data_IF_908476641465
#
_entry.id   IF_908476641465
#
_cell.length_a   1.000
_cell.length_b   1.000
_cell.length_c   1.000
_cell.angle_alpha   90.00
_cell.angle_beta   90.00
_cell.angle_gamma   90.00
#
_symmetry.space_group_name_H-M   'P 1'
#
loop_
_entity.id
_entity.type
_entity.pdbx_description
1 polymer ?
#
# COMPACT_ATOMS: atom_id res chain seq x y z
N UNK A 1 21.41 -17.78 9.42
CA UNK A 1 21.12 -18.28 8.86
C UNK A 1 19.87 -19.07 9.01
N UNK A 2 19.10 -19.21 10.16
CA UNK A 2 18.36 -20.03 10.80
C UNK A 2 16.77 -19.22 10.88
N UNK A 3 16.89 -17.79 10.89
CA UNK A 3 16.06 -16.86 10.62
C UNK A 3 15.09 -16.65 9.42
N UNK A 4 16.21 -17.39 8.22
CA UNK A 4 14.99 -17.45 6.95
C UNK A 4 14.39 -18.35 6.38
N UNK A 5 14.65 -19.38 7.26
CA UNK A 5 13.82 -20.64 7.14
C UNK A 5 12.11 -20.53 7.61
N UNK A 6 12.68 -20.09 8.62
CA UNK A 6 11.37 -19.77 9.99
C UNK A 6 10.11 -18.92 9.49
N UNK A 7 10.96 -17.66 8.67
CA UNK A 7 10.60 -16.70 8.26
C UNK A 7 9.77 -17.29 6.79
N UNK A 8 10.08 -17.76 6.07
CA UNK A 8 9.50 -18.49 4.53
C UNK A 8 8.21 -19.54 4.80
N UNK A 9 8.62 -20.21 6.27
CA UNK A 9 7.74 -21.20 6.35
C UNK A 9 6.31 -20.29 7.08
N UNK A 10 6.63 -18.90 7.75
CA UNK A 10 5.74 -18.26 8.42
C UNK A 10 4.56 -17.74 7.34
N UNK A 11 5.42 -16.84 6.30
CA UNK A 11 4.67 -16.79 5.25
C UNK A 11 4.09 -17.65 4.21
N UNK A 12 4.46 -19.12 4.45
CA UNK A 12 3.76 -19.98 3.61
C UNK A 12 2.88 -20.17 4.35
N UNK A 13 2.89 -20.10 5.74
CA UNK A 13 1.44 -20.45 6.89
C UNK A 13 0.25 -20.12 6.56
N UNK A 14 0.88 -18.51 6.42
CA UNK A 14 -0.30 -17.60 6.24
C UNK A 14 -1.04 -17.31 4.90
N UNK A 15 0.24 -17.92 3.86
CA UNK A 15 -0.70 -17.71 2.73
C UNK A 15 -1.50 -19.09 2.50
N UNK A 16 -1.59 -20.02 2.99
CA UNK A 16 -1.45 -21.25 3.11
C UNK A 16 -3.10 -21.33 4.29
N UNK A 17 -2.98 -20.67 5.05
CA UNK A 17 -4.56 -20.21 5.89
C UNK A 17 -5.55 -19.29 5.26
N UNK A 18 -4.83 -18.14 4.46
CA UNK A 18 -5.28 -17.44 3.85
C UNK A 18 -6.21 -18.29 2.56
N UNK A 19 -5.59 -19.03 2.00
CA UNK A 19 -5.79 -19.76 0.56
C UNK A 19 -7.36 -20.95 1.42
N UNK A 20 -7.42 -21.40 2.68
CA UNK A 20 -7.76 -22.45 3.24
C UNK A 20 -8.66 -21.90 3.64
N UNK A 21 -8.82 -20.30 3.87
CA UNK A 21 -10.22 -19.41 4.38
C UNK A 21 -10.69 -19.19 3.20
N UNK A 22 -10.54 -18.92 2.39
CA UNK A 22 -11.40 -19.26 0.73
C UNK A 22 -12.47 -20.22 0.70
N UNK A 23 -13.66 -20.00 0.99
CA UNK A 23 -14.45 -20.48 0.70
C UNK A 23 -14.87 -21.81 -0.24
N UNK A 24 -15.13 -23.19 -0.16
CA UNK A 24 -15.02 -24.00 -1.71
C UNK A 24 -16.16 -23.61 -2.39
N UNK A 25 -17.07 -22.99 -2.04
CA UNK A 25 -17.85 -21.75 -3.17
C UNK A 25 -17.51 -21.09 -3.89
N UNK A 26 -15.84 -20.99 -4.29
CA UNK A 26 -15.29 -20.15 -5.01
C UNK A 26 -15.43 -21.11 -6.68
N UNK A 27 -15.08 -22.19 -6.35
CA UNK A 27 -14.78 -23.34 -7.30
C UNK A 27 -16.28 -23.55 -7.82
N UNK A 28 -16.65 -22.63 -9.06
CA UNK A 28 -17.67 -23.40 -9.68
C UNK A 28 -17.73 -24.97 -9.96
N UNK A 29 -18.51 -25.65 -9.31
CA UNK A 29 -18.87 -26.87 -10.03
C UNK A 29 -19.24 -26.54 -10.94
N UNK A 30 -18.76 -27.40 -12.37
CA UNK A 30 -18.91 -27.17 -13.22
C UNK A 30 -20.48 -28.12 -14.09
N UNK A 31 -21.66 -26.82 -13.86
CA UNK A 31 -22.86 -27.41 -14.54
C UNK A 31 -23.64 -26.10 -14.71
N UNK A 32 -23.56 -25.80 -16.08
CA UNK A 32 -24.69 -24.80 -16.97
C UNK A 32 -25.47 -23.72 -16.21
N UNK A 33 -24.96 -23.21 -15.18
CA UNK A 33 -25.67 -22.15 -14.47
C UNK A 33 -25.37 -20.97 -14.87
N UNK A 34 -25.99 -19.23 -14.67
CA UNK A 34 -25.33 -18.46 -15.24
C UNK A 34 -24.43 -17.86 -14.30
N UNK A 35 -23.11 -17.40 -15.16
CA UNK A 35 -22.26 -16.34 -14.72
C UNK A 35 -22.19 -16.35 -13.61
N UNK A 36 -22.03 -16.70 -11.96
CA UNK A 36 -22.74 -15.68 -10.87
C UNK A 36 -20.73 -15.23 -11.13
N UNK A 37 -21.06 -13.67 -11.21
CA UNK A 37 -20.35 -12.54 -11.27
C UNK A 37 -18.89 -12.85 -10.40
N UNK A 38 -17.96 -12.81 -10.24
CA UNK A 38 -16.41 -12.69 -10.02
C UNK A 38 -16.53 -11.82 -8.98
N UNK A 39 -17.02 -10.76 -8.95
CA UNK A 39 -17.15 -9.35 -8.55
C UNK A 39 -16.93 -10.14 -6.97
N UNK A 40 -18.10 -11.13 -6.50
CA UNK A 40 -18.06 -10.95 -4.35
C UNK A 40 -16.92 -11.93 -4.35
N UNK A 41 -16.15 -12.48 -5.01
CA UNK A 41 -14.93 -13.49 -4.57
C UNK A 41 -13.87 -11.91 -3.89
N UNK A 42 -13.61 -11.18 -5.18
CA UNK A 42 -12.47 -10.65 -4.76
C UNK A 42 -12.93 -9.58 -3.92
N UNK A 43 -13.74 -9.02 -3.25
CA UNK A 43 -14.49 -8.37 -2.13
C UNK A 43 -14.03 -8.79 -0.81
N UNK A 44 -14.11 -10.48 -0.79
CA UNK A 44 -14.13 -10.95 0.69
C UNK A 44 -12.67 -11.11 0.65
N UNK A 45 -11.30 -11.34 -0.15
CA UNK A 45 -10.29 -11.40 -0.60
C UNK A 45 -9.39 -9.85 0.36
N UNK A 46 -9.84 -8.90 -0.22
CA UNK A 46 -9.71 -7.80 0.52
C UNK A 46 -9.60 -7.16 1.24
N UNK A 47 -11.28 -7.69 1.75
CA UNK A 47 -11.46 -7.82 3.61
C UNK A 47 -10.44 -8.36 4.48
N UNK A 48 -10.27 -9.83 4.09
CA UNK A 48 -9.70 -10.36 4.98
C UNK A 48 -8.19 -9.85 5.09
N UNK A 49 -7.76 -9.60 3.57
CA UNK A 49 -6.24 -8.98 3.68
C UNK A 49 -6.17 -7.34 4.58
N UNK A 50 -7.52 -6.40 4.77
CA UNK A 50 -7.32 -5.39 5.48
C UNK A 50 -7.18 -5.60 7.13
N UNK A 51 -8.15 -6.77 7.11
CA UNK A 51 -8.19 -7.38 8.30
C UNK A 51 -6.80 -7.77 9.43
N UNK A 52 -6.26 -8.33 8.30
CA UNK A 52 -4.63 -9.44 8.41
C UNK A 52 -3.67 -8.24 8.70
N UNK A 53 -3.88 -7.08 7.48
CA UNK A 53 -2.92 -6.13 7.24
C UNK A 53 -2.60 -5.04 8.68
N UNK A 54 -4.03 -4.33 9.57
CA UNK A 54 -4.15 -3.32 10.42
C UNK A 54 -3.12 -3.93 11.55
N UNK A 55 -3.65 -4.91 12.47
CA UNK A 55 -2.46 -5.53 13.17
C UNK A 55 -1.16 -5.92 12.98
N UNK A 56 -0.43 -6.38 11.69
CA UNK A 56 0.88 -6.52 11.08
C UNK A 56 1.22 -5.36 11.09
N UNK A 57 0.96 -4.11 10.67
CA UNK A 57 1.19 -2.79 10.53
C UNK A 57 1.90 -2.40 11.94
N UNK A 58 0.89 -2.58 12.69
CA UNK A 58 1.21 -1.91 13.97
C UNK A 58 2.27 -2.59 14.75
N UNK A 59 2.38 -4.04 14.45
CA UNK A 59 3.33 -5.01 15.18
C UNK A 59 4.81 -4.30 14.59
N UNK A 60 4.59 -3.80 13.27
CA UNK A 60 5.80 -3.56 12.79
C UNK A 60 6.29 -2.20 12.53
N UNK A 61 5.45 -1.31 13.10
CA UNK A 61 5.63 0.26 13.69
C UNK A 61 6.31 0.08 15.00
N UNK A 62 5.83 -0.62 15.90
CA UNK A 62 6.07 -1.06 16.74
C UNK A 62 7.99 -1.49 17.27
N UNK A 63 7.61 -2.55 16.45
CA UNK A 63 9.46 -3.11 16.38
C UNK A 63 10.53 -2.04 15.70
N UNK A 64 10.07 -1.10 14.89
CA UNK A 64 10.83 -0.25 14.49
C UNK A 64 11.18 1.12 15.56
N UNK A 65 9.74 0.98 16.17
CA UNK A 65 10.14 1.98 17.23
C UNK A 65 10.99 1.67 18.19
N UNK A 66 10.64 0.67 18.29
CA UNK A 66 11.70 -0.18 19.43
C UNK A 66 13.36 0.04 19.30
N UNK A 67 13.81 -0.37 17.35
CA UNK A 67 14.80 -0.44 16.96
C UNK A 67 15.62 1.44 17.38
N UNK A 68 14.71 2.08 16.54
CA UNK A 68 15.26 3.46 16.63
C UNK A 68 15.59 3.53 18.02
N UNK A 69 15.07 3.59 19.13
CA UNK A 69 15.24 3.67 20.72
C UNK A 69 16.81 3.34 21.01
N UNK A 70 16.88 1.63 20.63
CA UNK A 70 18.01 1.42 20.98
C UNK A 70 19.62 2.11 19.77
N UNK A 71 18.74 2.59 18.61
CA UNK A 71 20.06 3.12 17.41
C UNK A 71 20.22 4.54 17.70
N UNK A 72 19.37 5.03 18.84
CA UNK A 72 19.57 6.91 18.60
C UNK A 72 20.99 6.78 19.09
N UNK A 73 21.53 6.40 20.17
CA UNK A 73 22.79 7.38 20.75
C UNK A 73 23.90 7.75 20.23
N UNK A 74 24.42 7.36 19.26
CA UNK A 74 25.40 8.05 18.52
C UNK A 74 25.29 7.85 16.93
N UNK A 75 25.91 8.64 16.69
CA UNK A 75 26.19 8.52 14.75
C UNK A 75 26.68 7.44 14.41
N UNK A 76 27.49 6.65 14.93
CA UNK A 76 27.98 5.05 14.63
C UNK A 76 27.23 4.11 15.20
N UNK A 77 26.05 4.31 15.91
CA UNK A 77 24.90 3.48 16.22
C UNK A 77 23.90 3.79 15.47
N UNK A 78 23.73 5.18 14.89
CA UNK A 78 22.57 5.20 14.05
C UNK A 78 22.72 4.68 12.56
N UNK A 79 24.21 4.48 12.43
CA UNK A 79 25.01 4.09 11.15
C UNK A 79 25.23 2.65 10.94
N UNK A 80 25.72 2.17 11.67
CA UNK A 80 26.23 0.67 12.20
C UNK A 80 25.84 -0.01 13.20
N UNK A 81 24.96 0.49 13.92
CA UNK A 81 24.08 -0.70 14.72
C UNK A 81 23.23 -1.44 14.53
N UNK A 82 23.47 -2.12 15.01
CA UNK A 82 22.79 -3.57 14.51
C UNK A 82 21.59 -3.69 15.73
N UNK A 83 20.80 -4.35 14.97
CA UNK A 83 19.32 -5.01 16.54
C UNK A 83 18.52 -5.47 15.81
N UNK A 84 18.31 -6.66 16.76
CA UNK A 84 17.30 -7.85 16.07
C UNK A 84 15.85 -7.46 15.90
N UNK A 85 15.72 -6.47 16.89
CA UNK A 85 14.62 -5.87 16.20
C UNK A 85 14.34 -5.25 15.10
N UNK A 86 15.09 -4.45 14.58
CA UNK A 86 15.44 -4.27 13.08
C UNK A 86 15.08 -5.26 12.16
N UNK A 87 15.76 -6.00 11.91
CA UNK A 87 15.71 -7.51 11.43
C UNK A 87 14.24 -8.13 11.42
N UNK A 88 13.35 -7.98 12.61
CA UNK A 88 12.22 -8.86 12.41
C UNK A 88 11.21 -7.55 11.93
N UNK A 89 11.38 -6.67 11.87
CA UNK A 89 10.12 -5.93 11.39
C UNK A 89 10.93 -5.66 10.18
N UNK A 90 11.72 -5.48 9.45
CA UNK A 90 12.26 -5.00 8.19
C UNK A 90 11.35 -6.87 7.05
N UNK A 91 12.13 -7.93 8.27
CA UNK A 91 11.69 -9.44 7.50
C UNK A 91 10.11 -9.43 7.29
N UNK A 92 9.08 -9.07 8.50
CA UNK A 92 8.05 -8.75 8.34
C UNK A 92 7.41 -8.06 7.21
N UNK A 93 7.75 -6.40 7.14
CA UNK A 93 7.34 -5.74 6.19
C UNK A 93 7.55 -6.29 5.16
N UNK A 94 8.68 -6.97 4.50
CA UNK A 94 9.28 -7.69 3.19
C UNK A 94 8.03 -8.41 2.86
N UNK A 95 8.12 -9.87 3.92
CA UNK A 95 6.70 -10.41 3.69
C UNK A 95 5.59 -10.20 3.51
N UNK A 96 5.36 -8.83 3.99
CA UNK A 96 3.78 -8.51 3.88
C UNK A 96 3.64 -7.93 2.73
N UNK A 97 4.75 -7.28 2.22
CA UNK A 97 4.93 -6.45 0.79
C UNK A 97 4.80 -7.67 0.15
N UNK A 98 5.18 -8.81 0.00
CA UNK A 98 5.78 -9.33 -1.39
C UNK A 98 4.06 -10.27 -1.33
N UNK A 99 3.43 -10.74 -0.01
CA UNK A 99 2.23 -10.92 -0.12
C UNK A 99 0.94 -10.06 -0.73
N UNK A 100 1.41 -8.73 -0.31
CA UNK A 100 0.41 -7.43 -0.84
C UNK A 100 0.32 -7.97 -2.45
N UNK A 101 1.76 -7.80 -3.01
CA UNK A 101 2.12 -7.24 -4.67
C UNK A 101 1.47 -8.76 -5.10
N UNK A 102 1.42 -10.02 -4.85
CA UNK A 102 0.73 -11.04 -5.27
C UNK A 102 -0.84 -10.96 -4.94
N UNK A 103 -1.45 -10.25 -3.96
CA UNK A 103 -2.64 -9.87 -3.88
C UNK A 103 -3.41 -8.77 -4.74
N UNK A 104 -2.74 -7.82 -4.74
CA UNK A 104 -2.55 -6.91 -5.87
C UNK A 104 -2.39 -7.40 -7.48
N UNK A 105 -1.75 -8.06 -7.57
CA UNK A 105 -1.78 -9.13 -9.27
C UNK A 105 -3.16 -9.39 -9.25
N UNK A 106 -3.72 -10.39 -8.39
CA UNK A 106 -4.86 -11.39 -8.64
C UNK A 106 -6.28 -10.49 -8.24
N UNK A 107 -6.40 -9.26 -7.93
CA UNK A 107 -7.36 -7.99 -7.67
C UNK A 107 -7.15 -7.19 -8.93
N UNK A 108 -6.02 -7.16 -9.44
CA UNK A 108 -5.94 -5.80 -10.82
C UNK A 108 -5.67 -4.59 -10.29
N UNK A 109 -5.18 -4.50 -8.91
CA UNK A 109 -4.92 -3.34 -8.51
C UNK A 109 -4.05 -2.14 -9.38
N UNK A 110 -3.69 -1.03 -9.01
CA UNK A 110 -3.38 -0.07 -9.61
C UNK A 110 -1.73 0.51 -9.94
N UNK A 111 -1.02 0.17 -10.99
CA UNK A 111 0.63 0.18 -11.30
C UNK A 111 1.45 0.94 -10.14
N UNK A 112 0.91 1.85 -9.15
CA UNK A 112 1.32 3.06 -8.67
C UNK A 112 1.47 2.11 -6.96
N UNK A 113 0.67 1.15 -7.29
CA UNK A 113 0.67 0.41 -5.52
C UNK A 113 1.94 -1.01 -5.56
N UNK A 114 2.40 -1.31 -6.98
CA UNK A 114 3.18 -2.15 -7.11
C UNK A 114 4.55 -1.43 -6.98
N UNK A 115 4.60 -0.30 -7.37
CA UNK A 115 5.77 0.45 -7.90
C UNK A 115 6.63 0.29 -5.93
N UNK A 116 5.23 1.04 -5.36
CA UNK A 116 5.34 1.25 -3.78
C UNK A 116 6.27 0.13 -3.28
N UNK A 117 5.48 -0.68 -3.20
CA UNK A 117 6.08 -1.89 -2.58
C UNK A 117 7.35 -2.79 -3.30
N UNK A 118 7.65 -2.50 -4.32
CA UNK A 118 8.94 -3.01 -4.97
C UNK A 118 10.02 -1.95 -4.28
N UNK A 119 9.92 -0.78 -4.37
CA UNK A 119 10.79 0.16 -4.05
C UNK A 119 11.12 -0.05 -2.52
N UNK A 120 10.04 -0.62 -1.69
CA UNK A 120 10.29 -0.30 -0.27
C UNK A 120 10.75 -1.56 0.01
N UNK A 121 10.65 -2.81 -1.28
CA UNK A 121 11.58 -4.35 -0.90
C UNK A 121 12.54 -3.93 -1.31
N UNK A 122 13.12 -3.24 -2.18
CA UNK A 122 14.16 -3.21 -2.77
C UNK A 122 15.47 -2.15 -1.33
N UNK A 123 14.44 -1.16 -0.95
CA UNK A 123 15.71 -0.66 -0.02
C UNK A 123 15.52 -1.28 1.01
N UNK A 124 14.45 -1.94 1.84
CA UNK A 124 14.77 -2.48 2.83
C UNK A 124 15.89 -3.97 2.80
N UNK A 125 15.68 -4.99 1.40
CA UNK A 125 16.76 -5.90 1.22
C UNK A 125 18.17 -5.10 1.29
N UNK A 126 18.46 -4.29 0.85
CA UNK A 126 19.80 -3.60 0.25
C UNK A 126 20.39 -3.21 2.10
N UNK A 127 19.20 -2.53 2.80
CA UNK A 127 20.03 -1.86 4.11
C UNK A 127 19.87 -3.09 4.61
N UNK A 128 18.94 -3.93 4.79
CA UNK A 128 19.43 -5.30 6.04
C UNK A 128 20.69 -5.97 5.42
N UNK A 129 21.21 -6.43 4.52
CA UNK A 129 22.15 -6.63 4.00
C UNK A 129 23.21 -5.85 4.01
N UNK A 130 23.28 -4.83 4.26
CA UNK A 130 24.59 -4.10 3.99
C UNK A 130 24.97 -3.62 5.76
N UNK A 131 23.87 -4.21 6.55
CA UNK A 131 23.84 -3.76 8.07
C UNK A 131 24.34 -2.68 8.54
N UNK A 132 23.77 -1.60 7.33
CA UNK A 132 24.09 -0.40 7.44
C UNK A 132 22.74 0.34 7.34
N UNK A 133 22.87 1.76 8.12
CA UNK A 133 21.33 2.81 8.11
C UNK A 133 20.52 2.22 8.76
N UNK A 134 20.33 1.25 9.17
CA UNK A 134 18.82 0.36 9.87
C UNK A 134 18.19 1.62 11.04
N UNK A 135 18.99 2.49 11.40
CA UNK A 135 18.35 3.32 12.30
C UNK A 135 17.55 4.11 11.51
N UNK A 136 17.64 4.74 10.37
CA UNK A 136 17.08 5.23 9.16
C UNK A 136 16.24 4.96 8.90
N UNK A 137 16.24 3.79 8.28
CA UNK A 137 15.41 2.77 7.60
C UNK A 137 13.91 2.05 8.83
N UNK A 138 14.54 1.92 9.76
CA UNK A 138 13.62 1.92 11.09
C UNK A 138 12.71 2.95 10.94
N UNK A 139 13.01 4.05 11.21
CA UNK A 139 12.23 5.62 11.47
C UNK A 139 11.49 5.84 9.80
N UNK A 140 12.06 5.54 8.44
CA UNK A 140 11.40 5.08 8.15
C UNK A 140 9.98 4.23 7.43
N UNK A 141 10.45 3.15 8.23
CA UNK A 141 9.47 2.04 8.79
C UNK A 141 8.26 2.63 9.47
N UNK A 142 8.39 3.86 10.61
CA UNK A 142 7.43 4.34 11.23
C UNK A 142 6.17 4.60 10.65
N UNK A 143 6.44 4.98 9.26
CA UNK A 143 5.09 5.31 8.55
C UNK A 143 3.97 4.01 8.36
N UNK A 144 4.19 2.87 9.02
CA UNK A 144 3.40 1.90 9.13
C UNK A 144 2.54 2.20 9.62
N UNK A 145 2.27 3.05 10.89
CA UNK A 145 1.38 3.17 11.65
C UNK A 145 0.11 3.97 11.22
N UNK A 146 0.55 4.45 9.30
CA UNK A 146 -0.94 4.90 8.72
C UNK A 146 -1.60 3.75 8.27
N UNK A 147 -1.15 2.74 8.16
CA UNK A 147 -1.46 1.86 7.54
C UNK A 147 -2.38 1.28 8.06
N UNK A 148 -2.62 1.18 9.85
CA UNK A 148 -3.32 0.60 10.70
C UNK A 148 -4.54 0.97 10.21
N UNK A 149 -4.37 2.63 10.39
CA UNK A 149 -5.55 3.14 10.01
C UNK A 149 -6.36 3.03 8.95
N UNK A 150 -5.83 3.04 7.66
CA UNK A 150 -5.98 2.71 6.52
C UNK A 150 -6.39 1.47 6.00
N UNK A 151 -6.18 0.34 7.03
CA UNK A 151 -6.89 -0.99 6.89
C UNK A 151 -7.73 -1.11 7.19
N UNK A 152 -8.53 -0.48 8.44
CA UNK A 152 -10.01 -0.52 9.04
C UNK A 152 -10.57 0.58 8.59
N UNK A 153 -10.49 1.78 8.06
CA UNK A 153 -11.17 2.29 6.85
C UNK A 153 -11.50 1.63 5.69
N UNK A 154 -10.74 0.83 4.99
CA UNK A 154 -10.92 0.37 3.73
C UNK A 154 -11.51 -1.15 4.05
N UNK A 155 -11.90 -1.83 5.15
CA UNK A 155 -12.55 -3.04 5.59
C UNK A 155 -14.12 -2.51 6.47
N UNK A 156 -14.08 -1.65 6.52
CA UNK A 156 -15.52 -0.91 7.18
C UNK A 156 -15.85 -0.31 6.24
N UNK A 157 -15.14 0.45 4.81
CA UNK A 157 -15.79 1.14 3.73
C UNK A 157 -16.13 -0.48 2.68
N UNK A 158 -16.05 -1.42 2.95
CA UNK A 158 -15.89 -2.40 2.07
C UNK A 158 -17.43 -3.26 2.85
N UNK A 159 -17.50 -3.20 4.05
CA UNK A 159 -18.57 -3.44 4.71
C UNK A 159 -19.80 -2.88 4.87
N UNK A 160 -19.58 -0.85 3.95
CA UNK A 160 -20.86 -0.12 3.72
C UNK A 160 -20.72 0.26 5.61
N UNK A 161 -20.20 0.31 6.11
CA UNK A 161 -20.20 0.61 7.34
C UNK A 161 -19.49 2.56 8.05
N UNK A 162 -19.71 3.04 6.35
CA UNK A 162 -19.13 4.08 6.89
C UNK A 162 -19.74 5.13 7.80
N UNK A 163 -20.79 5.18 8.38
CA UNK A 163 -21.60 5.92 9.71
C UNK A 163 -21.03 5.41 10.87
N UNK A 164 -20.28 4.26 10.85
CA UNK A 164 -20.24 3.72 12.26
C UNK A 164 -18.84 4.83 12.82
N UNK A 165 -19.01 5.19 13.96
CA UNK A 165 -17.92 6.22 14.64
C UNK A 165 -16.57 5.50 14.92
N UNK A 166 -16.22 4.46 14.38
CA UNK A 166 -14.84 3.47 14.31
C UNK A 166 -13.90 3.86 12.84
N UNK A 167 -15.00 3.91 12.11
CA UNK A 167 -14.56 4.64 10.65
C UNK A 167 -14.34 6.30 10.27
N UNK A 168 -14.62 6.92 11.13
CA UNK A 168 -14.82 8.06 11.47
C UNK A 168 -13.35 8.36 12.50
N UNK A 169 -13.11 7.83 13.25
CA UNK A 169 -11.96 7.97 14.27
C UNK A 169 -11.20 7.22 13.25
N UNK A 170 -10.78 6.56 12.52
CA UNK A 170 -10.23 5.48 11.63
C UNK A 170 -9.65 6.60 10.96
N UNK A 171 -10.65 7.55 10.03
CA UNK A 171 -9.82 8.67 9.18
C UNK A 171 -9.72 9.71 9.94
N UNK A 172 -9.80 10.46 10.82
CA UNK A 172 -8.90 10.89 11.56
C UNK A 172 -7.76 10.52 12.12
N UNK A 173 -7.61 9.56 12.70
CA UNK A 173 -6.04 8.61 13.00
C UNK A 173 -5.91 9.02 11.97
N UNK A 174 -6.21 8.46 10.64
CA UNK A 174 -5.62 8.12 9.42
C UNK A 174 -4.52 9.81 8.89
N UNK A 175 -5.58 10.81 8.84
CA UNK A 175 -5.10 11.95 8.64
C UNK A 175 -4.20 12.28 9.54
N UNK A 176 -3.89 12.74 10.93
CA UNK A 176 -2.66 12.94 11.82
C UNK A 176 -2.02 12.09 11.61
N UNK A 177 -1.62 10.91 11.94
CA UNK A 177 -0.91 10.30 11.51
C UNK A 177 0.16 10.22 10.82
N UNK A 178 -0.83 10.43 9.76
CA UNK A 178 -0.09 10.62 7.80
C UNK A 178 0.39 11.79 7.99
N UNK A 179 0.35 13.03 8.47
CA UNK A 179 1.22 14.20 8.52
C UNK A 179 2.13 14.07 9.26
N UNK A 180 1.48 13.43 10.66
CA UNK A 180 3.21 13.20 11.41
C UNK A 180 4.72 12.25 10.77
N UNK A 181 3.94 11.56 10.87
CA UNK A 181 5.24 10.26 10.03
C UNK A 181 5.36 10.06 8.51
N UNK A 182 4.33 11.05 7.78
CA UNK A 182 5.21 10.69 6.09
C UNK A 182 5.38 11.95 5.99
N UNK A 183 4.94 13.19 6.01
CA UNK A 183 4.69 14.63 5.58
C UNK A 183 5.79 14.90 6.33
N UNK A 184 6.10 14.84 8.17
CA UNK A 184 6.85 15.82 8.69
C UNK A 184 8.14 14.66 8.93
N UNK A 185 8.13 13.09 9.15
CA UNK A 185 9.66 12.57 9.68
C UNK A 185 9.65 12.17 8.81
N UNK A 186 9.34 11.58 7.64
CA UNK A 186 10.59 11.34 6.52
C UNK A 186 11.55 12.40 5.92
N UNK A 187 10.87 13.55 5.50
CA UNK A 187 12.08 14.90 5.42
C UNK A 187 12.98 15.18 6.80
N UNK A 188 12.12 14.94 8.11
CA UNK A 188 13.26 15.07 9.43
C UNK A 188 14.14 13.66 9.07
N UNK A 189 14.25 12.40 8.72
CA UNK A 189 14.71 11.34 8.59
C UNK A 189 15.61 11.54 7.70
N UNK A 190 15.62 12.13 6.58
CA UNK A 190 16.83 12.51 5.46
C UNK A 190 17.11 13.63 5.80
N UNK A 191 17.20 14.20 6.91
CA UNK A 191 17.65 15.80 7.11
C UNK A 191 18.45 14.98 8.17
N UNK A 192 18.18 13.86 8.88
CA UNK A 192 19.21 13.72 10.22
C UNK A 192 20.32 13.10 9.23
N UNK A 193 19.94 12.03 8.52
CA UNK A 193 21.25 11.36 7.80
C UNK A 193 22.32 12.39 7.06
N UNK A 194 21.08 12.89 5.90
CA UNK A 194 22.68 14.24 5.29
C UNK A 194 23.21 14.93 6.62
N UNK A 195 22.62 15.55 7.61
CA UNK A 195 23.71 16.28 9.00
C UNK A 195 24.38 15.08 9.45
N UNK A 196 24.53 13.41 9.73
CA UNK A 196 25.66 12.65 10.30
C UNK A 196 26.31 12.47 8.77
N UNK A 197 25.85 12.66 7.94
CA UNK A 197 27.19 12.59 6.56
C UNK A 197 28.02 13.62 6.43
N UNK A 198 27.50 14.65 6.64
CA UNK A 198 28.15 16.14 6.85
C UNK A 198 29.42 16.54 8.01
N UNK A 199 28.68 15.98 9.18
CA UNK A 199 29.29 16.23 10.55
C UNK A 199 30.45 15.02 10.80
N UNK A 200 30.21 14.05 10.22
CA UNK A 200 31.16 12.36 10.56
C UNK A 200 31.73 12.23 9.32
N UNK A 201 31.76 12.32 7.88
CA UNK A 201 32.05 11.58 6.52
C UNK A 201 33.27 10.56 6.91
N UNK A 202 33.99 10.25 7.97
CA UNK A 202 34.87 9.10 7.99
C UNK A 202 33.99 8.80 8.50
N UNK A 203 33.00 8.64 9.55
CA UNK A 203 32.14 7.39 9.93
C UNK A 203 30.97 6.81 9.46
N UNK A 204 30.61 7.74 8.69
CA UNK A 204 29.41 7.89 7.45
C UNK A 204 29.46 7.69 6.15
N UNK A 205 29.55 8.80 5.20
CA UNK A 205 29.63 8.39 3.65
C UNK A 205 30.80 7.72 3.26
N UNK A 206 32.22 7.79 4.21
CA UNK A 206 33.54 7.68 3.38
C UNK A 206 33.79 5.90 3.39
N UNK A 207 32.89 5.28 4.76
CA UNK A 207 33.18 4.40 5.17
C UNK A 207 31.74 3.16 4.37
N UNK A 208 30.63 3.91 3.90
CA UNK A 208 29.40 3.31 3.77
C UNK A 208 29.79 3.27 1.99
N UNK A 209 28.96 1.73 2.07
CA UNK A 209 28.56 1.65 0.41
C UNK A 209 27.97 2.20 -0.32
N UNK A 210 28.56 3.22 -0.64
CA UNK A 210 27.72 4.37 -1.63
C UNK A 210 26.36 4.23 -2.10
N UNK A 211 26.28 3.28 -3.09
CA UNK A 211 25.06 2.66 -3.98
C UNK A 211 23.66 2.58 -2.54
N UNK A 212 24.16 1.71 -1.36
CA UNK A 212 22.88 1.76 -0.76
C UNK A 212 22.04 3.03 0.28
N UNK A 213 23.07 3.42 0.30
CA UNK A 213 23.00 4.88 0.93
C UNK A 213 22.21 5.96 -0.27
N UNK A 214 23.09 6.17 -1.51
CA UNK A 214 22.36 6.64 -2.44
C UNK A 214 20.65 6.25 -2.80
N UNK A 215 20.52 5.25 -2.80
CA UNK A 215 19.31 3.95 -3.21
C UNK A 215 18.47 4.49 -2.31
N UNK A 216 19.16 4.35 -0.84
CA UNK A 216 18.01 4.91 0.30
C UNK A 216 17.35 6.56 0.11
N UNK A 217 18.53 7.10 -0.15
CA UNK A 217 17.83 8.82 -0.33
C UNK A 217 17.13 8.79 -1.25
N UNK A 218 16.94 8.29 -2.48
CA UNK A 218 16.45 8.38 -4.00
C UNK A 218 15.02 7.57 -3.64
N UNK A 219 14.92 6.53 -2.93
CA UNK A 219 13.98 5.84 -2.22
C UNK A 219 12.85 6.98 -1.71
N UNK A 220 13.56 7.30 -0.69
CA UNK A 220 12.89 8.48 0.63
C UNK A 220 12.11 9.39 -0.47
N UNK A 221 13.12 10.05 -1.62
CA UNK A 221 12.45 11.17 -2.23
C UNK A 221 11.34 10.79 -2.70
N UNK A 222 11.50 9.38 -3.57
CA UNK A 222 10.05 8.58 -4.37
C UNK A 222 8.55 8.51 -3.72
N UNK A 223 9.18 8.16 -1.89
CA UNK A 223 7.72 7.44 -1.60
C UNK A 223 7.27 9.06 -0.54
N UNK A 224 8.56 9.83 -0.56
CA UNK A 224 7.84 11.35 0.10
C UNK A 224 6.88 11.87 -1.08
N UNK A 225 7.32 11.89 -2.40
CA UNK A 225 6.53 12.78 -3.54
C UNK A 225 4.97 11.43 -3.46
N UNK A 226 5.04 10.20 -3.36
CA UNK A 226 3.87 9.27 -3.70
C UNK A 226 2.97 9.79 -2.46
N UNK A 227 3.72 9.96 -0.91
CA UNK A 227 2.90 10.31 -0.11
C UNK A 227 2.09 11.31 -0.20
N UNK A 228 2.85 12.86 -0.57
CA UNK A 228 2.07 13.87 -0.69
C UNK A 228 1.38 13.99 -1.60
N UNK A 229 0.95 12.76 -3.36
CA UNK A 229 0.06 12.88 -3.59
C UNK A 229 -1.32 12.33 -3.33
N UNK A 230 -1.08 11.36 -2.54
CA UNK A 230 -1.98 10.36 -1.68
C UNK A 230 -2.52 11.33 -0.42
N UNK A 231 -1.78 11.91 0.16
CA UNK A 231 -2.42 12.77 1.14
C UNK A 231 -3.72 13.73 0.61
N UNK A 232 -3.08 14.18 -0.76
CA UNK A 232 -4.45 15.40 -1.48
C UNK A 232 -5.59 14.65 -1.41
N UNK A 233 -5.59 13.51 -1.43
CA UNK A 233 -6.89 12.13 -1.53
C UNK A 233 -7.47 11.81 0.10
N UNK A 234 -6.68 11.48 1.03
CA UNK A 234 -7.00 11.74 2.73
C UNK A 234 -7.55 13.35 2.97
N UNK A 235 -6.87 14.17 2.48
CA UNK A 235 -7.04 15.53 3.17
C UNK A 235 -8.45 16.12 2.34
N UNK A 236 -8.93 15.68 1.36
CA UNK A 236 -10.08 16.23 0.70
C UNK A 236 -11.09 15.17 1.71
N UNK A 237 -10.86 13.67 1.96
CA UNK A 237 -12.27 13.00 2.44
C UNK A 237 -12.24 13.57 3.75
N UNK A 238 -11.49 14.28 4.67
CA UNK A 238 -11.29 14.63 5.96
C UNK A 238 -11.83 15.84 5.78
N UNK A 239 -11.83 16.91 5.09
CA UNK A 239 -12.34 18.70 4.87
C UNK A 239 -13.69 17.98 4.41
N UNK A 240 -14.14 17.08 3.51
CA UNK A 240 -15.50 16.63 3.56
C UNK A 240 -16.79 16.96 4.65
N UNK A 241 -15.81 15.71 5.32
CA UNK A 241 -16.20 15.68 6.82
C UNK A 241 -16.49 16.76 7.99
N UNK A 242 -15.35 17.29 7.61
CA UNK A 242 -15.60 18.73 8.68
C UNK A 242 -16.28 19.63 8.13
N UNK A 243 -16.22 20.02 6.99
CA UNK A 243 -16.85 21.53 6.27
C UNK A 243 -18.13 20.86 5.55
N UNK A 244 -18.31 19.49 5.28
CA UNK A 244 -19.01 19.45 3.97
C UNK A 244 -20.68 19.89 4.79
N UNK A 245 -21.45 20.30 4.49
CA UNK A 245 -22.77 20.73 4.93
C UNK A 245 -23.31 19.23 4.96
N UNK A 246 -23.60 19.17 6.18
CA UNK A 246 -24.78 17.32 5.97
C UNK A 246 -25.74 17.14 5.36
N UNK A 247 -25.61 17.33 4.36
CA UNK A 247 -26.20 16.65 3.30
C UNK A 247 -25.76 14.83 3.26
N UNK A 248 -25.92 14.34 3.99
CA UNK A 248 -25.62 12.66 3.91
C UNK A 248 -26.52 12.09 3.01
N UNK A 249 -25.94 12.58 0.98
CA UNK A 249 -26.23 11.54 0.30
C UNK A 249 -24.90 10.08 0.16
N UNK A 250 -25.64 9.12 1.32
CA UNK A 250 -24.76 8.12 1.28
C UNK A 250 -25.24 7.47 0.41
N UNK A 251 -24.20 7.23 -0.34
CA UNK A 251 -24.19 6.14 -1.39
C UNK A 251 -23.30 6.36 -3.07
N UNK A 252 -23.07 8.21 -3.02
CA UNK A 252 -22.75 7.98 -4.87
C UNK A 252 -21.28 7.59 -4.87
N UNK A 253 -20.23 7.84 -3.82
CA UNK A 253 -18.58 8.78 -4.50
C UNK A 253 -17.63 7.44 -4.65
N UNK A 254 -17.84 5.95 -3.94
CA UNK A 254 -17.33 5.05 -3.84
C UNK A 254 -17.54 4.60 -5.36
N UNK A 255 -18.78 4.69 -5.96
CA UNK A 255 -19.04 3.75 -7.08
C UNK A 255 -18.67 4.62 -7.91
N UNK A 256 -18.67 6.15 -8.12
CA UNK A 256 -17.79 7.01 -9.08
C UNK A 256 -16.78 6.71 -9.47
N UNK A 257 -15.79 6.27 -8.28
CA UNK A 257 -14.79 5.37 -8.81
C UNK A 257 -14.25 4.29 -9.26
N UNK A 258 -15.30 3.33 -9.17
CA UNK A 258 -15.68 1.60 -9.84
C UNK A 258 -16.24 1.72 -11.40
N UNK A 259 -16.85 2.98 -11.55
CA UNK A 259 -17.86 2.58 -12.72
C UNK A 259 -16.97 3.85 -13.40
N UNK A 260 -16.49 4.59 -13.29
CA UNK A 260 -15.48 5.99 -14.51
C UNK A 260 -14.57 4.56 -14.78
N UNK A 261 -13.86 3.84 -14.28
CA UNK A 261 -13.10 2.60 -14.89
C UNK A 261 -14.03 1.47 -16.03
N UNK A 262 -15.10 1.07 -15.39
CA UNK A 262 -15.95 0.16 -16.53
C UNK A 262 -16.79 0.71 -17.55
N UNK A 263 -16.84 2.12 -17.66
CA UNK A 263 -17.42 3.16 -18.91
C UNK A 263 -16.76 3.25 -19.82
N UNK A 264 -15.46 3.25 -19.74
CA UNK A 264 -14.37 3.67 -20.72
C UNK A 264 -13.39 2.14 -21.59
N UNK A 265 -13.62 1.17 -21.00
CA UNK A 265 -13.48 -0.17 -21.52
C UNK A 265 -14.25 -0.13 -22.76
N UNK A 266 -15.37 -0.31 -22.89
CA UNK A 266 -16.52 -0.95 -23.34
C UNK A 266 -17.07 -0.30 -24.82
N UNK A 267 -16.93 0.78 -24.83
CA UNK A 267 -17.54 2.00 -25.59
C UNK A 267 -16.35 2.16 -27.27
N UNK A 268 -15.82 1.87 -27.40
CA UNK A 268 -14.83 1.89 -28.15
C UNK A 268 -14.18 1.01 -29.41
N UNK A 269 -14.77 -0.01 -28.87
CA UNK A 269 -15.03 -1.25 -30.07
C UNK A 269 -16.05 -1.85 -31.11
N UNK A 270 -17.16 -0.91 -31.14
CA UNK A 270 -18.53 -1.25 -31.62
C UNK A 270 -19.29 -0.34 -32.47
N UNK A 271 -18.35 0.98 -33.01
CA UNK A 271 -18.68 2.21 -33.74
C UNK A 271 -18.37 2.65 -34.89
N UNK A 272 -17.68 1.24 -35.51
CA UNK A 272 -17.32 1.35 -36.63
C UNK A 272 -17.81 0.09 -37.45
N UNK A 273 -18.82 -0.11 -38.20
CA UNK A 273 -19.55 -0.57 -39.26
C UNK A 273 -20.86 -0.60 -39.24
N UNK A 274 -21.67 0.47 -38.89
CA UNK A 274 -22.96 0.44 -39.73
C UNK A 274 -23.15 1.54 -40.30
N UNK A 275 -22.35 2.38 -41.29
CA UNK A 275 -22.93 2.92 -42.40
C UNK A 275 -23.05 2.13 -43.88
N UNK A 276 -23.79 2.33 -44.42
CA UNK A 276 -24.27 2.38 -45.57
C UNK A 276 -24.52 1.05 -46.48
N UNK A 277 -25.72 0.71 -46.46
CA UNK A 277 -26.35 -0.17 -47.13
C UNK A 277 -28.09 0.23 -47.14
N UNK A 278 -28.55 0.95 -47.48
CA UNK A 278 -30.23 1.33 -47.73
C UNK A 278 -30.83 2.35 -48.29
N UNK A 279 -30.29 2.53 -49.48
CA UNK A 279 -29.92 4.04 -50.42
C UNK A 279 -30.26 3.19 -52.17
N UNK A 280 -30.34 2.09 -52.29
CA UNK A 280 -30.09 1.53 -54.05
C UNK A 280 -31.30 0.61 -53.91
N UNK A 281 -32.34 0.90 -53.56
CA UNK A 281 -33.44 0.16 -53.64
C UNK A 281 -34.89 1.04 -54.39
N UNK A 282 -34.93 2.21 -54.21
CA UNK A 282 -36.45 3.48 -54.75
C UNK A 282 -36.09 3.77 -55.71
N UNK A 283 -34.68 3.69 -57.25
CA UNK A 283 -34.46 4.43 -57.69
C UNK A 283 -35.28 3.64 -59.32
N UNK A 284 -35.73 2.65 -59.26
CA UNK A 284 -36.16 1.74 -60.26
C UNK A 284 -37.53 1.57 -60.78
N UNK A 285 -38.46 2.78 -59.90
CA UNK A 285 -40.10 2.95 -60.74
C UNK A 285 -40.32 3.98 -60.75
N UNK A 286 -39.83 4.95 -62.33
CA UNK A 286 -40.56 6.12 -62.89
C UNK A 286 -39.44 6.31 -63.77
N UNK A 287 -39.73 5.49 -64.86
CA UNK A 287 -38.92 5.82 -66.22
C UNK A 287 -39.84 4.90 -67.56
#
# INVERSE_FOLDING_TARGET
MWSSHILFHNILMAISATYRALPETLYPHKKSHPRIPLVGSCVHINACQDLVAAPLALMIFYLYLWAISLLSGSVESRWRGDEYSFYIGAVLHCSFSIYEVIIYAIVGKQWLFYLHHIVVLIVYFLGASAHQINFYLAWAGLVEVTNFFLSIISFMGRLNMKGNPTYILSGVGLYISYVISRLISVPLAVGFLIKDMVLDPANTWDMSLKPHVVFALLTSVVVYLMSAFWFKKIHRGMTKHLFGNGKHTAGSEVDALENDKSSKSDGKFHRAKRSNKSNISQKKARR
#
